data_IF_737716903748
#
_entry.id   IF_737716903748
#
_cell.length_a   1.000
_cell.length_b   1.000
_cell.length_c   1.000
_cell.angle_alpha   90.00
_cell.angle_beta   90.00
_cell.angle_gamma   90.00
#
_symmetry.space_group_name_H-M   'P 1'
#
loop_
_entity.id
_entity.type
_entity.pdbx_description
1 polymer ?
#
# COMPACT_ATOMS: atom_id res chain seq x y z
N UNK A 1 0.26 3.43 -14.96
CA UNK A 1 1.27 4.08 -13.94
C UNK A 1 1.62 5.33 -12.93
N UNK A 2 0.81 4.90 -12.13
CA UNK A 2 0.53 6.46 -11.29
C UNK A 2 0.72 6.42 -10.09
N UNK A 3 2.16 6.34 -9.21
CA UNK A 3 2.34 6.58 -7.80
C UNK A 3 2.26 7.62 -7.35
N UNK A 4 1.20 7.73 -6.46
CA UNK A 4 1.47 8.98 -5.52
C UNK A 4 1.73 9.01 -4.09
N UNK A 5 3.18 9.73 -3.68
CA UNK A 5 3.64 9.64 -2.73
C UNK A 5 2.77 10.33 -1.58
N UNK A 6 2.06 9.87 -0.42
CA UNK A 6 1.74 10.08 0.23
C UNK A 6 2.00 11.21 1.19
N UNK A 7 2.51 12.12 1.27
CA UNK A 7 3.39 13.44 2.19
C UNK A 7 3.06 13.47 3.66
N UNK A 8 3.40 12.94 4.60
CA UNK A 8 2.62 13.02 5.93
C UNK A 8 3.03 12.07 6.83
N UNK A 9 4.41 12.01 7.30
CA UNK A 9 5.53 11.65 8.27
C UNK A 9 4.82 10.19 8.84
N UNK A 10 4.41 9.44 7.84
CA UNK A 10 3.78 8.00 8.01
C UNK A 10 5.13 7.16 6.94
N UNK A 11 6.42 6.75 7.89
CA UNK A 11 6.91 5.81 7.74
C UNK A 11 6.82 4.77 6.60
N UNK A 12 7.21 4.69 5.24
CA UNK A 12 7.63 3.65 4.49
C UNK A 12 6.14 2.77 4.05
N UNK A 13 4.81 3.32 3.98
CA UNK A 13 3.86 2.65 4.09
C UNK A 13 3.66 2.51 2.40
N UNK A 14 3.68 1.59 1.57
CA UNK A 14 3.43 1.28 0.48
C UNK A 14 1.69 0.77 0.01
N UNK A 15 1.21 0.89 -1.16
CA UNK A 15 -0.10 0.32 -1.56
C UNK A 15 -0.09 0.21 -3.10
N UNK A 16 -0.43 -1.44 -3.84
CA UNK A 16 -0.50 -1.56 -4.62
C UNK A 16 -1.89 -1.97 -5.16
N UNK A 17 -2.50 -1.94 -6.07
CA UNK A 17 -3.82 -2.04 -6.42
C UNK A 17 -3.89 -3.42 -7.70
N UNK A 18 -4.56 -3.93 -7.19
CA UNK A 18 -4.47 -5.64 -7.82
C UNK A 18 -5.47 -5.71 -8.71
N UNK A 19 -6.76 -5.07 -8.44
CA UNK A 19 -7.76 -4.61 -9.47
C UNK A 19 -8.42 -3.64 -9.04
N UNK A 20 -9.82 -3.70 -9.29
CA UNK A 20 -11.01 -2.47 -9.12
C UNK A 20 -11.07 -2.13 -7.69
N UNK A 21 -11.41 -3.33 -7.09
CA UNK A 21 -11.88 -3.62 -6.05
C UNK A 21 -10.46 -3.42 -4.90
N UNK A 22 -9.63 -4.52 -5.27
CA UNK A 22 -8.52 -4.63 -3.97
C UNK A 22 -7.34 -3.36 -4.23
N UNK A 23 -6.56 -3.71 -3.04
CA UNK A 23 -5.52 -2.80 -2.77
C UNK A 23 -4.95 -3.88 -1.73
N UNK A 24 -3.52 -3.95 -1.88
CA UNK A 24 -2.58 -4.45 -1.04
C UNK A 24 -1.76 -3.23 -0.37
N UNK A 25 -1.97 -2.94 0.99
CA UNK A 25 -0.89 -2.27 1.79
C UNK A 25 0.34 -2.91 2.52
N UNK A 26 0.91 -2.33 2.44
CA UNK A 26 2.72 -2.74 3.06
C UNK A 26 3.34 -1.93 3.51
N UNK A 27 4.23 -2.07 4.60
CA UNK A 27 5.46 -0.90 4.90
C UNK A 27 6.73 -1.90 4.04
N UNK A 28 7.42 -0.90 3.55
CA UNK A 28 8.92 -1.51 3.06
C UNK A 28 9.85 -1.35 3.97
N UNK A 29 10.71 -2.36 4.38
CA UNK A 29 11.53 -1.76 5.41
C UNK A 29 12.76 -2.81 5.46
N UNK A 30 14.23 -2.39 5.22
CA UNK A 30 15.20 -3.41 4.90
C UNK A 30 14.97 -4.01 4.19
N UNK A 31 14.44 -4.17 3.23
CA UNK A 31 14.22 -4.81 1.58
C UNK A 31 12.95 -5.66 1.91
N UNK A 32 11.95 -6.00 2.99
CA UNK A 32 11.19 -6.73 3.24
C UNK A 32 9.72 -6.08 2.77
N UNK A 33 8.55 -6.34 2.88
CA UNK A 33 7.39 -5.98 3.67
C UNK A 33 6.82 -7.02 4.32
N UNK A 34 6.57 -5.42 5.49
CA UNK A 34 6.36 -6.13 6.65
C UNK A 34 4.60 -5.30 6.88
N UNK A 35 3.58 -5.75 7.31
CA UNK A 35 2.78 -5.23 7.74
C UNK A 35 1.73 -5.40 6.69
N UNK A 36 1.28 -6.74 6.00
CA UNK A 36 0.89 -6.66 4.60
C UNK A 36 -0.83 -7.05 4.81
N UNK A 37 -1.47 -5.90 4.99
CA UNK A 37 -2.91 -5.76 4.47
C UNK A 37 -3.61 -5.51 3.32
N UNK A 38 -4.61 -6.82 3.09
CA UNK A 38 -5.48 -6.77 1.83
C UNK A 38 -7.00 -5.91 2.15
N UNK A 39 -6.78 -4.67 1.64
CA UNK A 39 -8.13 -3.86 1.49
C UNK A 39 -9.03 -3.92 0.13
N UNK A 40 -10.40 -4.07 0.57
CA UNK A 40 -11.39 -4.43 -0.54
C UNK A 40 -11.97 -2.63 -0.40
N UNK A 41 -12.65 -2.05 -1.46
CA UNK A 41 -12.97 -1.07 -1.89
C UNK A 41 -14.40 -1.12 -2.31
N UNK A 42 -14.85 -2.43 -2.09
CA UNK A 42 -16.46 -2.69 -2.23
C UNK A 42 -17.10 -2.65 -1.11
N UNK A 43 -17.96 -1.18 -0.78
CA UNK A 43 -18.81 -0.59 -0.05
C UNK A 43 -20.43 -1.50 -0.17
#
# INVERSE_FOLDING_TARGET
>A
NRLERLVGVREERYSIRVSRGWRICFTWKDGDALNVDLNNHYK
#
